data_IF_340126076191
#
_entry.id   IF_340126076191
#
_cell.length_a   1.000
_cell.length_b   1.000
_cell.length_c   1.000
_cell.angle_alpha   90.00
_cell.angle_beta   90.00
_cell.angle_gamma   90.00
#
_symmetry.space_group_name_H-M   'P 1'
#
loop_
_entity.id
_entity.type
_entity.pdbx_description
1 polymer ?
#
# COMPACT_ATOMS: atom_id res chain seq x y z
N UNK A 1 -10.35 -30.64 -13.75
CA UNK A 1 -9.83 -29.86 -12.33
C UNK A 1 -10.67 -28.64 -12.58
N UNK A 2 -11.70 -28.71 -11.41
CA UNK A 2 -12.50 -27.24 -11.14
C UNK A 2 -11.48 -26.34 -10.36
N UNK A 3 -10.76 -25.52 -10.92
CA UNK A 3 -10.08 -24.33 -9.96
C UNK A 3 -11.57 -23.73 -9.28
N UNK A 4 -11.23 -24.01 -7.95
CA UNK A 4 -11.86 -23.09 -7.16
C UNK A 4 -12.49 -21.69 -7.28
N UNK A 5 -13.56 -21.15 -7.78
CA UNK A 5 -13.78 -19.63 -8.25
C UNK A 5 -13.63 -19.05 -6.87
N UNK A 6 -12.34 -18.14 -7.10
CA UNK A 6 -12.34 -17.29 -5.80
C UNK A 6 -13.06 -16.23 -5.86
N UNK A 7 -13.81 -16.04 -4.75
CA UNK A 7 -15.06 -15.05 -4.44
C UNK A 7 -14.05 -14.10 -4.34
N UNK A 8 -14.12 -13.36 -5.53
CA UNK A 8 -13.61 -11.41 -5.12
C UNK A 8 -14.40 -10.69 -3.87
N UNK A 9 -14.26 -10.76 -3.04
CA UNK A 9 -15.31 -9.62 -2.09
C UNK A 9 -15.28 -8.34 -2.52
N UNK A 10 -14.69 -7.61 -3.19
CA UNK A 10 -14.12 -6.26 -3.68
C UNK A 10 -13.40 -5.69 -2.48
N UNK A 11 -12.72 -6.19 -1.59
CA UNK A 11 -12.08 -5.67 -0.28
C UNK A 11 -10.60 -5.22 -0.67
N UNK A 12 -10.27 -5.33 -1.70
CA UNK A 12 -8.88 -4.94 -1.76
C UNK A 12 -8.31 -5.65 -1.56
N UNK A 13 -8.12 -7.13 -1.78
CA UNK A 13 -7.36 -8.22 -1.12
C UNK A 13 -5.62 -8.06 -2.49
N UNK A 14 -6.15 -7.65 -3.41
CA UNK A 14 -5.21 -7.55 -4.92
C UNK A 14 -4.59 -6.38 -4.22
N UNK A 15 -5.08 -5.55 -4.09
CA UNK A 15 -4.13 -4.19 -3.06
C UNK A 15 -3.23 -4.47 -2.12
N UNK A 16 -3.92 -5.07 -1.62
CA UNK A 16 -3.08 -5.71 0.00
C UNK A 16 -1.75 -6.36 -0.41
N UNK A 17 -1.86 -7.55 -1.38
CA UNK A 17 -1.07 -8.26 -1.82
C UNK A 17 0.18 -7.82 -2.63
N UNK A 18 0.06 -6.59 -3.19
CA UNK A 18 0.56 -5.77 -4.26
C UNK A 18 1.36 -5.12 -3.04
N UNK A 19 0.59 -4.18 -2.38
CA UNK A 19 0.90 -3.30 -1.55
C UNK A 19 2.29 -4.28 -0.48
N UNK A 20 2.03 -4.95 -0.19
CA UNK A 20 2.86 -6.24 0.82
C UNK A 20 4.27 -6.82 0.09
N UNK A 21 3.40 -7.50 -1.01
CA UNK A 21 5.01 -7.92 -1.70
C UNK A 21 5.89 -6.96 -2.31
N UNK A 22 5.57 -5.38 -2.49
CA UNK A 22 6.08 -4.12 -2.81
C UNK A 22 7.02 -3.76 -2.07
N UNK A 23 6.62 -3.49 -0.81
CA UNK A 23 7.02 -3.31 0.85
C UNK A 23 8.01 -4.01 0.89
N UNK A 24 8.07 -5.41 1.21
CA UNK A 24 8.98 -6.66 0.96
C UNK A 24 10.12 -6.62 0.81
N UNK A 25 9.80 -6.32 -1.03
CA UNK A 25 11.36 -5.87 -2.01
C UNK A 25 12.06 -5.08 -1.57
N UNK A 26 10.89 -3.87 -1.43
CA UNK A 26 11.60 -2.43 -1.65
C UNK A 26 12.61 -2.53 0.44
N UNK A 27 12.13 -2.90 1.25
CA UNK A 27 12.79 -3.30 2.54
C UNK A 27 13.91 -4.48 2.10
N UNK A 28 13.97 -5.27 1.56
CA UNK A 28 14.93 -6.79 1.21
C UNK A 28 16.07 -6.03 0.22
N UNK A 29 15.64 -4.48 -0.65
CA UNK A 29 16.64 -4.34 -1.60
C UNK A 29 17.27 -3.14 -0.94
N UNK A 30 16.70 -2.71 0.68
CA UNK A 30 17.41 -1.57 1.29
C UNK A 30 17.18 -0.45 0.80
N UNK A 31 16.09 -0.33 0.33
CA UNK A 31 15.52 1.70 -0.48
C UNK A 31 14.67 2.15 1.12
N UNK A 32 13.50 0.98 1.68
CA UNK A 32 13.24 1.32 2.53
C UNK A 32 13.31 0.80 3.38
N UNK A 33 13.40 1.94 5.07
CA UNK A 33 12.65 1.11 6.38
C UNK A 33 11.55 1.17 6.88
N UNK A 34 11.12 0.02 7.22
CA UNK A 34 9.68 -0.15 7.51
C UNK A 34 9.98 -0.41 8.92
N UNK A 35 8.55 -0.13 9.98
CA UNK A 35 8.49 -0.48 10.99
C UNK A 35 7.91 -2.25 10.96
N UNK A 36 9.00 -2.90 11.82
CA UNK A 36 8.60 -4.41 11.65
C UNK A 36 7.38 -4.79 12.99
N UNK A 37 6.42 -5.15 12.92
CA UNK A 37 5.48 -5.31 13.86
C UNK A 37 5.85 -7.02 14.34
N UNK A 38 6.36 -6.82 15.23
CA UNK A 38 7.01 -7.86 16.08
C UNK A 38 7.98 -7.30 17.58
N UNK A 39 7.82 -8.08 18.36
CA UNK A 39 9.02 -7.62 19.82
C UNK A 39 10.47 -7.66 19.41
N UNK A 40 10.56 -6.51 19.74
CA UNK A 40 12.37 -5.86 19.23
C UNK A 40 12.24 -5.59 17.99
N UNK A 41 11.81 -4.69 17.86
CA UNK A 41 13.55 -3.91 16.37
C UNK A 41 14.78 -4.59 16.08
N UNK A 42 14.80 -5.25 15.12
CA UNK A 42 16.38 -5.89 14.64
C UNK A 42 16.95 -4.74 14.20
N UNK A 43 16.66 -3.80 14.35
CA UNK A 43 17.93 -2.93 13.17
C UNK A 43 19.17 -2.93 13.57
N UNK A 44 19.41 -3.61 12.14
CA UNK A 44 20.57 -3.76 11.46
C UNK A 44 21.64 -2.65 12.22
N UNK A 45 22.32 -2.52 12.46
CA UNK A 45 23.46 -1.24 12.78
C UNK A 45 23.44 -0.78 11.62
N UNK A 46 23.95 -1.73 10.16
CA UNK A 46 24.58 -1.29 9.21
C UNK A 46 23.68 -1.10 8.36
N UNK A 47 23.21 -0.15 8.78
CA UNK A 47 21.70 0.60 7.70
C UNK A 47 22.73 1.39 6.58
N UNK A 48 22.80 1.44 5.44
CA UNK A 48 23.66 2.32 4.59
C UNK A 48 22.76 3.35 4.77
N UNK A 49 23.94 4.58 4.45
CA UNK A 49 23.05 5.95 4.12
C UNK A 49 22.34 5.83 2.92
N UNK A 50 21.02 6.72 3.19
CA UNK A 50 20.01 6.97 2.05
C UNK A 50 19.18 6.19 2.01
N UNK A 51 18.59 5.13 2.97
CA UNK A 51 17.29 4.21 3.25
C UNK A 51 16.34 5.64 3.30
N UNK A 52 14.86 5.44 2.95
CA UNK A 52 13.80 6.08 3.25
C UNK A 52 13.13 5.27 4.58
N UNK A 53 12.58 6.70 5.34
CA UNK A 53 12.24 5.86 6.31
C UNK A 53 10.66 6.80 6.45
N UNK A 54 9.80 6.32 7.69
CA UNK A 54 8.62 7.03 7.91
C UNK A 54 7.65 7.55 6.80
N UNK A 55 7.20 8.78 6.57
CA UNK A 55 6.16 8.77 5.40
C UNK A 55 7.20 8.50 4.16
N UNK A 56 8.10 9.06 3.86
CA UNK A 56 8.48 8.72 2.54
C UNK A 56 8.74 7.70 2.23
N UNK A 57 9.16 7.16 2.54
CA UNK A 57 8.99 4.86 2.79
C UNK A 57 7.57 4.93 2.48
N UNK A 58 6.67 4.94 3.17
CA UNK A 58 5.13 4.82 2.98
C UNK A 58 4.82 5.45 1.31
N UNK A 59 5.23 6.24 1.53
CA UNK A 59 4.53 7.06 -0.38
C UNK A 59 5.79 6.29 -1.32
N UNK A 60 7.00 6.34 -1.11
CA UNK A 60 7.72 5.13 -1.96
C UNK A 60 6.57 3.71 -2.22
N UNK A 61 6.48 2.67 -1.35
CA UNK A 61 5.96 1.82 -1.47
C UNK A 61 4.62 2.21 -2.33
N UNK A 62 3.70 3.15 -1.22
CA UNK A 62 2.58 3.50 -2.01
C UNK A 62 2.43 3.57 -4.14
N UNK A 63 3.69 4.57 -4.10
CA UNK A 63 3.73 4.61 -6.05
C UNK A 63 3.96 3.67 -6.41
N UNK A 64 4.80 2.78 -5.98
CA UNK A 64 5.35 1.67 -6.38
C UNK A 64 4.14 0.44 -6.68
N UNK A 65 3.62 0.35 -5.72
CA UNK A 65 2.37 -0.43 -5.35
C UNK A 65 1.13 0.02 -6.53
N UNK A 66 1.33 0.96 -6.56
CA UNK A 66 0.07 1.55 -7.44
C UNK A 66 0.85 1.52 -8.90
N UNK A 67 1.46 1.90 -9.19
CA UNK A 67 2.07 1.54 -10.61
C UNK A 67 1.91 0.01 -11.10
N UNK A 68 2.48 -0.49 -10.38
CA UNK A 68 2.32 -2.03 -10.43
C UNK A 68 0.81 -2.82 -10.12
N UNK A 69 0.01 -2.28 -9.68
CA UNK A 69 -1.35 -2.54 -9.55
C UNK A 69 -1.99 -2.17 -10.97
N UNK A 70 -1.46 -1.08 -11.57
CA UNK A 70 -2.27 -0.10 -12.59
C UNK A 70 -1.45 -1.17 -14.08
N UNK A 71 -0.30 -1.61 -14.24
CA UNK A 71 0.29 -2.51 -14.58
C UNK A 71 -0.40 -4.11 -14.88
N UNK A 72 -1.11 -4.28 -13.97
CA UNK A 72 -1.45 -5.85 -13.59
C UNK A 72 -3.21 -6.17 -13.79
N UNK A 73 -3.58 -4.80 -14.04
CA UNK A 73 -4.85 -4.37 -14.24
C UNK A 73 -4.98 -4.13 -15.95
N UNK A 74 -3.80 -3.64 -16.57
CA UNK A 74 -3.97 -2.98 -17.63
C UNK A 74 -5.08 -1.30 -17.71
N UNK A 75 -4.71 -0.76 -16.64
CA UNK A 75 -5.88 0.55 -16.27
C UNK A 75 -5.66 1.24 -15.71
N UNK A 76 -5.47 2.70 -15.51
CA UNK A 76 -5.50 3.32 -14.32
C UNK A 76 -6.95 3.18 -13.79
N UNK A 77 -6.76 2.59 -13.00
CA UNK A 77 -7.95 2.97 -11.49
C UNK A 77 -7.79 4.27 -10.79
N UNK A 78 -8.73 3.85 -9.71
CA UNK A 78 -8.84 5.13 -8.49
C UNK A 78 -7.39 5.14 -7.54
N UNK A 79 -7.00 4.02 -7.62
CA UNK A 79 -6.06 3.58 -6.66
C UNK A 79 -6.16 4.03 -5.25
N UNK A 80 -7.84 3.49 -4.74
CA UNK A 80 -8.12 3.81 -3.37
C UNK A 80 -7.84 2.93 -2.38
N UNK A 81 -8.04 1.29 -3.17
CA UNK A 81 -7.15 0.22 -2.33
C UNK A 81 -6.07 0.40 -1.93
N UNK A 82 -5.20 0.58 -2.96
CA UNK A 82 -3.71 0.55 -2.82
C UNK A 82 -3.21 1.52 -1.60
N UNK A 83 -3.80 2.76 -2.09
CA UNK A 83 -3.84 4.11 -0.84
C UNK A 83 -4.26 3.56 0.78
N UNK A 84 -5.32 2.72 0.55
CA UNK A 84 -5.99 2.24 2.02
C UNK A 84 -5.07 0.95 2.42
N UNK A 85 -4.21 0.57 1.84
CA UNK A 85 -3.70 -0.75 2.20
C UNK A 85 -1.88 -0.09 2.29
N UNK A 86 -1.75 1.22 1.97
CA UNK A 86 -0.61 1.60 2.50
C UNK A 86 -0.19 2.66 3.67
N UNK A 87 -1.29 3.85 3.39
CA UNK A 87 -1.55 4.23 4.64
C UNK A 87 -2.75 4.46 5.65
N UNK A 88 -3.29 3.16 5.01
CA UNK A 88 -4.38 2.24 6.55
C UNK A 88 -5.78 3.71 6.47
N UNK A 89 -6.69 3.67 6.91
CA UNK A 89 -8.09 4.02 7.02
C UNK A 89 -8.01 5.32 6.42
N UNK A 90 -8.93 5.60 5.48
CA UNK A 90 -9.16 6.76 4.64
C UNK A 90 -10.59 7.21 5.49
N UNK A 91 -10.36 8.39 5.85
CA UNK A 91 -11.50 8.96 6.86
C UNK A 91 -12.03 9.60 5.62
N UNK A 92 -13.77 9.31 5.40
CA UNK A 92 -14.57 10.17 4.73
C UNK A 92 -15.67 10.44 5.18
N UNK A 93 -16.33 11.88 5.28
CA UNK A 93 -17.31 12.45 5.68
C UNK A 93 -17.92 13.36 4.48
N UNK A 94 -19.33 13.14 4.27
CA UNK A 94 -20.13 13.99 3.64
C UNK A 94 -20.41 14.73 4.15
N UNK A 95 -20.19 15.58 2.78
CA UNK A 95 -20.92 17.18 3.04
C UNK A 95 -22.38 17.48 3.18
N UNK A 96 -22.57 18.20 3.75
CA UNK A 96 -24.47 18.33 3.86
C UNK A 96 -24.93 18.65 2.45
N UNK A 97 -26.37 18.75 1.94
CA UNK A 97 -26.52 18.60 0.47
C UNK A 97 -26.97 19.96 0.91
N UNK A 98 -27.38 20.30 1.83
CA UNK A 98 -27.72 22.14 2.02
C UNK A 98 -26.54 22.94 1.78
N UNK A 99 -25.03 22.49 1.57
CA UNK A 99 -24.10 23.24 1.32
C UNK A 99 -24.22 24.04 -0.61
N UNK A 100 -25.11 22.88 -1.61
CA UNK A 100 -25.41 23.32 -2.71
C UNK A 100 -26.12 23.92 -3.16
N UNK A 101 -27.39 24.48 -2.24
CA UNK A 101 -28.60 25.11 -2.35
C UNK A 101 -27.76 26.54 -2.14
N UNK A 102 -27.47 27.05 -3.36
CA UNK A 102 -27.14 28.32 -3.53
C UNK A 102 -28.40 29.37 -3.26
#
# INVERSE_FOLDING_TARGET
GHAAEVQKTGLGSSAALTTSLVASLLAHCGVVDLPVLGPEPQRKPDAAPGRLEGDDAVAMVHNTAQYCHCIAQGKVGSGFDIASASYGCCQYTRFTPSLLDG
#
